data_IF_677890075395
#
_entry.id   IF_677890075395
#
_cell.length_a   1.000
_cell.length_b   1.000
_cell.length_c   1.000
_cell.angle_alpha   90.00
_cell.angle_beta   90.00
_cell.angle_gamma   90.00
#
_symmetry.space_group_name_H-M   'P 1'
#
loop_
_entity.id
_entity.type
_entity.pdbx_description
1 polymer ?
#
# COMPACT_ATOMS: atom_id res chain seq x y z
N UNK A 1 5.99 22.62 3.35
CA UNK A 1 5.99 21.36 4.70
C UNK A 1 6.57 20.41 4.55
N UNK A 2 7.17 19.28 5.35
CA UNK A 2 8.41 18.88 5.46
C UNK A 2 7.11 17.34 5.78
N UNK A 3 8.07 16.11 5.10
CA UNK A 3 7.44 15.15 5.62
C UNK A 3 6.66 14.73 6.75
N UNK A 4 7.40 14.80 7.90
CA UNK A 4 7.09 14.81 9.20
C UNK A 4 6.10 15.74 9.71
N UNK A 5 5.85 16.58 9.29
CA UNK A 5 4.47 18.02 9.43
C UNK A 5 3.36 17.49 8.58
N UNK A 6 3.27 16.52 7.45
CA UNK A 6 2.26 15.90 6.62
C UNK A 6 2.12 14.48 7.94
N UNK A 7 2.65 13.48 7.69
CA UNK A 7 2.50 12.56 8.79
C UNK A 7 2.12 12.74 10.58
N UNK A 8 2.03 14.16 10.94
CA UNK A 8 2.12 14.35 12.51
C UNK A 8 0.15 14.87 11.67
N UNK A 9 0.41 15.71 10.57
CA UNK A 9 -1.46 16.59 10.58
C UNK A 9 -2.23 14.73 10.18
N UNK A 10 -1.72 13.56 9.43
CA UNK A 10 -2.71 13.01 9.10
C UNK A 10 -3.04 12.42 10.37
N UNK A 11 -2.08 12.00 11.26
CA UNK A 11 -2.22 11.45 13.09
C UNK A 11 -3.62 12.62 13.94
N UNK A 12 -3.47 13.59 13.31
CA UNK A 12 -3.98 14.05 14.51
C UNK A 12 -5.34 14.57 13.98
N UNK A 13 -5.63 14.08 12.23
CA UNK A 13 -7.16 14.27 11.62
C UNK A 13 -7.79 12.65 11.72
N UNK A 14 -6.71 11.73 12.05
CA UNK A 14 -7.20 10.50 11.90
C UNK A 14 -6.45 9.69 13.14
N UNK A 15 -7.15 10.08 13.94
CA UNK A 15 -6.72 9.19 15.53
C UNK A 15 -7.38 7.92 15.29
N UNK A 16 -6.25 7.10 14.79
CA UNK A 16 -6.58 5.37 14.52
C UNK A 16 -6.15 5.16 16.32
N UNK A 17 -7.05 4.38 16.82
CA UNK A 17 -7.17 3.64 17.93
C UNK A 17 -6.22 2.81 18.12
N UNK A 18 -5.04 2.56 17.07
CA UNK A 18 -3.93 1.75 17.14
C UNK A 18 -2.84 2.24 17.75
N UNK A 19 -3.28 2.54 19.06
CA UNK A 19 -2.17 3.25 19.86
C UNK A 19 -2.02 0.96 20.38
N UNK A 20 -0.49 1.49 20.38
CA UNK A 20 -0.09 -0.50 20.66
C UNK A 20 0.01 -1.05 19.69
N UNK A 21 0.65 -1.45 18.70
CA UNK A 21 1.49 -3.01 18.31
C UNK A 21 3.52 -2.07 17.85
N UNK A 22 3.84 -1.19 18.89
CA UNK A 22 5.31 -0.86 18.08
C UNK A 22 6.08 -2.18 19.01
N UNK A 23 5.71 -2.93 19.70
CA UNK A 23 5.81 -3.76 20.29
C UNK A 23 6.35 -5.28 18.78
N UNK A 24 4.96 -5.35 18.60
CA UNK A 24 4.86 -6.19 17.74
C UNK A 24 6.05 -6.03 16.61
N UNK A 25 5.99 -4.85 15.66
CA UNK A 25 7.61 -4.44 15.06
C UNK A 25 8.98 -4.81 16.02
N UNK A 26 9.30 -4.46 17.14
CA UNK A 26 10.32 -5.02 17.43
C UNK A 26 10.36 -6.54 17.89
N UNK A 27 9.54 -7.62 17.69
CA UNK A 27 9.72 -8.56 17.85
C UNK A 27 10.26 -9.17 16.54
N UNK A 28 10.65 -8.51 15.25
CA UNK A 28 11.11 -8.74 14.16
C UNK A 28 12.77 -8.34 14.92
N UNK A 29 13.47 -9.66 15.43
CA UNK A 29 15.01 -9.45 14.82
C UNK A 29 16.25 -9.52 13.82
N UNK A 30 15.38 -8.02 13.33
CA UNK A 30 15.94 -7.49 12.02
C UNK A 30 17.02 -6.55 12.77
N UNK A 31 17.70 -7.25 12.53
CA UNK A 31 19.60 -6.24 12.73
C UNK A 31 19.34 -5.17 11.17
N UNK A 32 18.83 -4.14 11.73
CA UNK A 32 19.00 -2.73 11.06
C UNK A 32 20.01 -2.21 10.61
N UNK A 33 21.03 -2.20 11.52
CA UNK A 33 22.21 -1.53 11.06
C UNK A 33 22.92 -2.89 9.68
N UNK A 34 22.90 -3.88 9.98
CA UNK A 34 22.70 -4.92 8.47
C UNK A 34 22.56 -4.16 7.59
N UNK A 35 21.12 -4.17 7.71
CA UNK A 35 20.18 -3.85 6.52
C UNK A 35 20.53 -2.49 6.08
N UNK A 36 20.80 -1.33 6.79
CA UNK A 36 21.51 -0.10 6.51
C UNK A 36 22.86 0.39 5.96
N UNK A 37 23.50 -1.00 6.61
CA UNK A 37 24.71 -1.16 6.16
C UNK A 37 25.19 -1.76 4.86
N UNK A 38 24.13 -2.53 4.30
CA UNK A 38 24.03 -2.80 2.59
C UNK A 38 23.42 -2.27 1.80
N UNK A 39 24.28 -0.50 1.67
CA UNK A 39 24.34 0.19 0.78
C UNK A 39 25.50 -0.59 -0.47
N UNK A 40 25.47 -1.85 -0.97
CA UNK A 40 26.40 -2.21 -2.18
C UNK A 40 24.88 -3.06 -2.66
N UNK A 41 24.05 -2.55 -3.22
CA UNK A 41 23.72 -3.13 -4.34
C UNK A 41 24.78 -3.38 -5.43
N UNK A 42 24.89 -4.69 -6.20
CA UNK A 42 26.09 -4.41 -7.20
C UNK A 42 25.25 -3.61 -8.12
N UNK A 43 26.10 -2.94 -8.92
CA UNK A 43 25.36 -2.39 -10.36
C UNK A 43 24.91 -3.78 -10.88
N UNK A 44 23.18 -3.69 -11.01
CA UNK A 44 22.60 -4.49 -12.14
C UNK A 44 21.70 -5.76 -11.45
N UNK A 45 21.98 -5.74 -10.24
CA UNK A 45 20.82 -7.15 -9.88
C UNK A 45 19.43 -5.81 -9.75
N UNK A 46 18.77 -6.47 -10.88
CA UNK A 46 17.54 -5.89 -11.01
C UNK A 46 16.53 -6.85 -10.51
N UNK A 47 15.26 -6.55 -9.74
CA UNK A 47 14.11 -7.70 -9.12
C UNK A 47 13.43 -7.73 -10.58
N UNK A 48 14.10 -9.09 -10.48
CA UNK A 48 12.96 -9.22 -11.89
C UNK A 48 11.63 -9.85 -11.67
N UNK A 49 10.84 -8.93 -12.19
CA UNK A 49 9.36 -9.24 -12.14
C UNK A 49 8.82 -10.27 -12.84
N UNK A 50 8.41 -11.48 -12.57
CA UNK A 50 8.11 -12.45 -13.57
C UNK A 50 6.92 -12.19 -14.68
N UNK A 51 6.75 -12.20 -15.62
CA UNK A 51 5.72 -12.05 -16.66
C UNK A 51 4.93 -12.72 -16.17
N UNK A 52 3.58 -12.57 -15.72
CA UNK A 52 2.40 -13.33 -15.77
C UNK A 52 1.16 -12.36 -16.73
N UNK A 53 0.56 -13.83 -17.47
CA UNK A 53 -0.60 -13.39 -18.23
C UNK A 53 -1.64 -12.24 -17.25
N UNK A 54 -2.16 -11.51 -17.79
CA UNK A 54 -3.35 -10.48 -17.10
C UNK A 54 -4.35 -11.20 -17.09
N UNK A 55 -4.76 -11.63 -15.97
CA UNK A 55 -5.91 -12.25 -16.00
C UNK A 55 -7.25 -11.80 -16.37
N UNK A 56 -6.91 -10.19 -16.28
CA UNK A 56 -8.58 -9.53 -16.70
C UNK A 56 -8.89 -9.13 -18.05
N UNK A 57 -9.89 -8.96 -18.70
CA UNK A 57 -9.67 -8.18 -20.19
C UNK A 57 -9.43 -6.86 -19.56
N UNK A 58 -9.48 -6.39 -21.10
CA UNK A 58 -9.09 -4.99 -21.44
C UNK A 58 -10.46 -4.05 -20.67
N UNK A 59 -11.81 -4.74 -20.78
CA UNK A 59 -12.74 -4.29 -20.25
C UNK A 59 -12.80 -4.32 -18.72
N UNK A 60 -12.77 -5.44 -17.88
CA UNK A 60 -12.75 -5.45 -16.83
C UNK A 60 -11.47 -4.47 -16.08
N UNK A 61 -10.42 -4.34 -16.74
CA UNK A 61 -9.35 -3.02 -16.48
C UNK A 61 -10.48 -1.54 -16.70
N UNK A 62 -10.69 -1.78 -17.78
CA UNK A 62 -11.40 -0.45 -17.60
C UNK A 62 -12.44 -0.23 -16.40
N UNK A 63 -13.28 -1.05 -16.38
CA UNK A 63 -14.49 -1.07 -15.27
C UNK A 63 -13.65 -0.91 -13.91
N UNK A 64 -12.62 -1.85 -13.23
CA UNK A 64 -11.86 -1.38 -12.11
C UNK A 64 -11.55 0.05 -12.05
N UNK A 65 -10.66 0.58 -13.14
CA UNK A 65 -10.31 1.92 -13.54
C UNK A 65 -11.53 2.97 -12.71
N UNK A 66 -12.44 2.73 -13.47
CA UNK A 66 -13.60 4.13 -13.39
C UNK A 66 -13.99 3.65 -11.71
N UNK A 67 -13.90 2.32 -11.31
CA UNK A 67 -14.97 1.70 -9.58
C UNK A 67 -14.04 2.44 -9.08
N UNK A 68 -12.19 2.35 -8.94
CA UNK A 68 -11.19 2.99 -8.10
C UNK A 68 -10.81 4.19 -8.54
N UNK A 69 -11.93 5.55 -7.85
CA UNK A 69 -11.48 6.43 -8.60
C UNK A 69 -11.29 7.39 -7.46
N UNK A 70 -10.23 7.93 -7.35
CA UNK A 70 -9.25 8.09 -5.87
C UNK A 70 -9.85 9.75 -5.72
N UNK A 71 -10.34 10.52 -6.46
CA UNK A 71 -11.19 11.80 -5.62
C UNK A 71 -11.78 11.36 -5.16
N UNK A 72 -12.53 10.23 -5.52
CA UNK A 72 -14.03 10.17 -4.98
C UNK A 72 -14.15 9.22 -3.53
N UNK A 73 -14.52 9.99 -2.39
CA UNK A 73 -14.52 9.76 -0.83
C UNK A 73 -15.16 8.51 -0.67
N UNK A 74 -14.60 7.47 -0.16
CA UNK A 74 -15.14 6.22 0.28
C UNK A 74 -16.04 6.74 1.04
N UNK A 75 -17.20 6.00 1.54
CA UNK A 75 -18.06 5.95 2.82
C UNK A 75 -17.53 4.80 3.98
N UNK A 76 -16.69 4.53 3.11
CA UNK A 76 -16.25 3.22 4.16
C UNK A 76 -15.35 2.59 4.57
N UNK A 77 -14.01 4.01 4.21
CA UNK A 77 -12.61 3.58 4.32
C UNK A 77 -12.04 2.37 3.25
N UNK A 78 -12.74 2.47 2.45
CA UNK A 78 -12.37 1.54 0.84
C UNK A 78 -13.12 0.80 0.76
N UNK A 79 -13.68 -0.06 1.82
CA UNK A 79 -14.52 -1.31 1.66
C UNK A 79 -15.56 -1.30 1.32
N UNK A 80 -16.47 -0.48 0.46
CA UNK A 80 -17.11 0.02 -0.32
C UNK A 80 -16.80 -0.16 -1.75
N UNK A 81 -15.74 0.44 -2.09
CA UNK A 81 -14.94 0.43 -3.17
C UNK A 81 -14.77 -0.81 -3.38
N UNK A 82 -13.68 -1.73 -2.62
CA UNK A 82 -13.33 -3.03 -2.68
C UNK A 82 -14.82 -3.99 -2.85
N UNK A 83 -15.62 -3.80 -2.36
CA UNK A 83 -16.75 -4.46 -2.88
C UNK A 83 -17.56 -4.06 -4.18
N UNK A 84 -17.48 -3.44 -4.16
CA UNK A 84 -17.79 -3.40 -5.82
C UNK A 84 -16.54 -3.52 -7.13
N UNK A 85 -15.40 -3.89 -6.12
CA UNK A 85 -14.41 -4.71 -7.19
C UNK A 85 -14.26 -5.74 -7.56
N UNK A 86 -15.11 -6.29 -6.54
CA UNK A 86 -15.43 -7.95 -6.55
C UNK A 86 -16.39 -8.27 -7.47
N UNK A 87 -17.38 -7.34 -7.47
CA UNK A 87 -18.71 -7.90 -8.19
C UNK A 87 -18.25 -7.10 -9.99
N UNK A 88 -17.48 -7.02 -9.95
CA UNK A 88 -16.64 -6.94 -11.40
C UNK A 88 -16.25 -8.67 -12.30
N UNK A 89 -15.76 -9.58 -10.84
CA UNK A 89 -15.48 -10.37 -11.29
C UNK A 89 -16.23 -11.63 -11.01
N UNK A 90 -17.57 -11.51 -10.86
CA UNK A 90 -18.40 -12.82 -10.82
C UNK A 90 -19.17 -12.94 -12.36
#
# INVERSE_FOLDING_TARGET
MTPQLLWQSGLLQNSTDEAENVEDLQELDIDWEIVLDHDESPPESGLVVPEFPIPLSEQDIADLQATVDPPFPSGSHGGDIYLRCLQIFQ
#
